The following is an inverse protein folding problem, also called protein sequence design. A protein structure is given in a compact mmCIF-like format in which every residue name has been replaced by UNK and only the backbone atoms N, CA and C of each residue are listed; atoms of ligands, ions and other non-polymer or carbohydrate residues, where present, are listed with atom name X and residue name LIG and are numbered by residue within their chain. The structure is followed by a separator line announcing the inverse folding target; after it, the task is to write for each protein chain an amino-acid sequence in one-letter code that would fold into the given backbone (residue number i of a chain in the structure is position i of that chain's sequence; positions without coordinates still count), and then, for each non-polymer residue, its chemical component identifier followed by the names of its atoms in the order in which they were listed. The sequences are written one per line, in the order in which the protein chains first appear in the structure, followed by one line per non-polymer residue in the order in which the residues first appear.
data_IF_537200477719
#
_entry.id   IF_537200477719
#
_cell.length_a   1.000
_cell.length_b   1.000
_cell.length_c   1.000
_cell.angle_alpha   90.00
_cell.angle_beta   90.00
_cell.angle_gamma   90.00
#
_symmetry.space_group_name_H-M   'P 1'
#
loop_
_entity.id
_entity.type
_entity.pdbx_description
1 polymer ?
#
# COMPACT_ATOMS: atom_id res chain seq x y z
N UNK A 1 -9.66 15.87 17.02
CA UNK A 1 -8.55 16.02 16.30
C UNK A 1 -9.24 14.88 14.94
N UNK A 2 -10.05 14.28 14.67
CA UNK A 2 -10.31 13.49 13.20
C UNK A 2 -10.80 14.05 12.45
N UNK A 3 -11.67 15.38 12.62
CA UNK A 3 -12.59 15.80 11.91
C UNK A 3 -11.03 17.42 11.13
N UNK A 4 -10.03 18.02 11.68
CA UNK A 4 -8.90 18.24 11.08
C UNK A 4 -8.09 17.47 10.04
N UNK A 5 -7.80 16.56 10.92
CA UNK A 5 -7.35 15.77 9.74
C UNK A 5 -7.97 15.51 7.86
N UNK A 6 -9.10 14.44 7.91
CA UNK A 6 -9.84 14.59 7.33
C UNK A 6 -10.16 15.67 6.19
N UNK A 7 -10.13 16.65 6.76
CA UNK A 7 -10.32 17.63 6.32
C UNK A 7 -8.84 18.65 5.71
N UNK A 8 -8.20 17.82 6.35
CA UNK A 8 -6.53 18.51 5.31
C UNK A 8 -6.81 17.57 3.93
N UNK A 9 -6.83 16.02 4.24
CA UNK A 9 -6.89 15.01 3.32
C UNK A 9 -7.36 15.86 2.46
N UNK A 10 -8.58 15.69 2.30
CA UNK A 10 -9.57 16.49 1.27
C UNK A 10 -8.83 17.07 0.87
N UNK A 11 -8.60 18.05 1.16
CA UNK A 11 -7.60 19.53 0.26
C UNK A 11 -6.35 18.92 -0.30
N UNK A 12 -5.30 18.07 0.28
CA UNK A 12 -4.37 17.63 -0.33
C UNK A 12 -5.11 16.52 -1.63
N UNK A 13 -5.78 15.85 -1.17
CA UNK A 13 -6.47 15.03 -2.54
C UNK A 13 -7.29 15.95 -3.59
N UNK A 14 -7.90 16.66 -3.26
CA UNK A 14 -8.56 17.92 -4.49
C UNK A 14 -6.97 18.31 -5.08
N UNK A 15 -6.35 18.79 -4.66
CA UNK A 15 -5.58 19.51 -4.99
C UNK A 15 -4.53 18.46 -6.15
N UNK A 16 -3.97 17.27 -5.35
CA UNK A 16 -3.67 16.40 -5.72
C UNK A 16 -3.79 15.51 -7.30
N UNK A 17 -5.06 15.59 -6.88
CA UNK A 17 -5.93 14.98 -8.53
C UNK A 17 -5.59 16.03 -9.76
N UNK A 18 -5.06 16.73 -9.51
CA UNK A 18 -4.09 17.46 -10.92
C UNK A 18 -2.76 17.05 -10.98
N UNK A 19 -1.95 16.59 -10.16
CA UNK A 19 -0.70 15.47 -10.37
C UNK A 19 -1.37 13.95 -10.94
N UNK A 20 -0.67 14.06 -12.21
CA UNK A 20 -0.97 13.04 -12.93
C UNK A 20 -0.18 11.24 -12.88
N UNK A 21 0.90 12.29 -11.84
CA UNK A 21 1.74 10.59 -11.10
C UNK A 21 1.07 10.66 -10.12
N UNK A 22 0.38 11.52 -9.36
CA UNK A 22 0.06 11.20 -7.94
C UNK A 22 -1.21 9.74 -7.91
N UNK A 23 -1.88 9.55 -9.30
CA UNK A 23 -3.02 8.77 -9.50
C UNK A 23 -4.12 8.29 -8.35
N UNK A 24 -4.79 9.73 -8.12
CA UNK A 24 -5.47 9.46 -6.88
C UNK A 24 -7.35 9.84 -7.71
N UNK A 25 -8.48 9.74 -7.15
CA UNK A 25 -9.44 9.99 -7.69
C UNK A 25 -9.52 11.97 -7.06
N UNK A 26 -10.37 12.38 -8.03
CA UNK A 26 -10.66 13.72 -7.19
C UNK A 26 -11.43 14.03 -6.57
N UNK A 27 -11.50 14.27 -5.40
CA UNK A 27 -12.31 14.48 -4.18
C UNK A 27 -12.66 15.84 -4.19
N UNK A 28 -13.70 15.66 -3.78
CA UNK A 28 -15.20 16.85 -4.41
C UNK A 28 -15.73 17.35 -3.24
N UNK A 29 -14.67 16.56 -2.10
CA UNK A 29 -16.04 17.14 -0.51
C UNK A 29 -15.32 16.10 0.58
N UNK A 30 -16.40 16.83 1.75
CA UNK A 30 -16.45 15.70 3.63
C UNK A 30 -17.40 15.69 3.72
N UNK A 31 -18.22 14.66 3.86
CA UNK A 31 -19.37 14.57 4.27
C UNK A 31 -19.07 14.19 6.02
N UNK A 32 -20.26 14.51 6.74
CA UNK A 32 -20.27 13.64 8.38
C UNK A 32 -21.62 13.16 8.70
N UNK A 33 -21.59 12.24 9.15
CA UNK A 33 -22.86 11.11 9.75
C UNK A 33 -22.34 11.31 10.99
N UNK A 34 -23.51 11.32 11.63
CA UNK A 34 -23.84 10.23 13.40
C UNK A 34 -23.16 9.31 13.74
N UNK A 35 -22.72 8.90 14.07
CA UNK A 35 -22.23 7.88 14.71
C UNK A 35 -23.00 6.96 15.38
N UNK A 36 -22.65 5.65 15.78
CA UNK A 36 -24.05 4.87 16.55
C UNK A 36 -24.19 5.28 18.28
N UNK A 37 -23.25 6.72 18.56
CA UNK A 37 -23.11 7.03 20.30
C UNK A 37 -23.21 8.49 19.73
N UNK A 38 -24.05 9.27 20.45
CA UNK A 38 -24.48 10.66 20.50
C UNK A 38 -23.20 11.81 20.40
N UNK A 39 -21.77 11.04 20.59
CA UNK A 39 -20.97 12.03 20.51
C UNK A 39 -19.89 11.70 19.19
N UNK A 40 -20.43 10.70 18.88
CA UNK A 40 -19.34 9.75 17.27
C UNK A 40 -19.68 10.93 16.60
N UNK A 41 -19.07 11.37 15.58
CA UNK A 41 -19.28 11.86 14.45
C UNK A 41 -18.26 11.38 13.27
N UNK A 42 -18.75 10.53 12.09
CA UNK A 42 -18.13 9.90 11.36
C UNK A 42 -17.86 11.08 9.85
N UNK A 43 -16.63 10.48 9.53
CA UNK A 43 -16.08 11.27 8.51
C UNK A 43 -16.14 10.88 6.99
N UNK A 44 -16.66 10.90 6.10
CA UNK A 44 -16.33 10.21 4.77
C UNK A 44 -15.90 11.62 3.57
N UNK A 45 -14.85 10.62 2.97
CA UNK A 45 -14.50 11.71 1.71
C UNK A 45 -15.25 11.17 0.63
N UNK A 46 -15.96 11.93 0.10
CA UNK A 46 -16.19 12.36 -1.67
C UNK A 46 -15.19 12.64 -2.61
N UNK A 47 -15.49 11.04 -3.45
CA UNK A 47 -14.48 11.38 -4.97
C UNK A 47 -15.88 11.43 -5.76
N UNK A 48 -14.85 12.01 -7.00
CA UNK A 48 -15.61 11.87 -8.55
C UNK A 48 -15.16 10.66 -9.16
N UNK A 49 -15.90 9.91 -9.82
CA UNK A 49 -15.33 8.96 -10.26
C UNK A 49 -15.19 8.77 -12.23
N UNK A 50 -14.60 8.40 -12.82
CA UNK A 50 -14.40 8.69 -14.40
C UNK A 50 -15.29 7.90 -14.77
N UNK A 51 -15.63 6.81 -14.05
CA UNK A 51 -16.69 5.77 -14.75
C UNK A 51 -17.44 5.01 -14.10
N UNK A 52 -18.84 4.63 -13.89
CA UNK A 52 -19.61 3.85 -13.20
C UNK A 52 -18.68 2.60 -13.02
N UNK A 53 -18.66 1.93 -13.85
CA UNK A 53 -17.87 0.22 -13.20
C UNK A 53 -16.17 0.55 -13.24
N UNK A 54 -16.12 0.06 -12.14
CA UNK A 54 -14.80 -0.46 -12.01
C UNK A 54 -14.41 -1.82 -11.63
N UNK A 55 -13.33 -2.40 -11.72
CA UNK A 55 -12.17 -3.28 -10.84
C UNK A 55 -11.41 -3.01 -10.12
N UNK A 56 -10.95 -3.49 -9.39
CA UNK A 56 -9.63 -3.53 -8.23
C UNK A 56 -8.44 -4.62 -9.04
N UNK A 57 -7.01 -4.18 -8.78
CA UNK A 57 -6.00 -4.89 -9.17
C UNK A 57 -5.88 -6.53 -8.22
N UNK A 58 -6.89 -6.27 -6.78
CA UNK A 58 -7.23 -7.48 -6.14
C UNK A 58 -7.94 -8.90 -7.17
N UNK A 59 -9.04 -8.18 -7.98
CA UNK A 59 -10.09 -8.56 -8.42
C UNK A 59 -9.46 -9.25 -9.61
N UNK A 60 -8.08 -8.39 -10.54
CA UNK A 60 -7.53 -9.00 -11.52
C UNK A 60 -6.31 -9.56 -11.19
N UNK A 61 -5.90 -9.99 -10.40
CA UNK A 61 -5.30 -11.09 -9.82
C UNK A 61 -5.65 -12.24 -9.43
N UNK A 62 -6.90 -12.21 -9.09
CA UNK A 62 -8.06 -13.58 -8.85
C UNK A 62 -8.65 -13.97 -9.60
N UNK A 63 -8.43 -13.18 -10.93
CA UNK A 63 -9.04 -13.59 -12.06
C UNK A 63 -8.47 -14.64 -13.40
N UNK A 64 -9.27 -14.24 -14.15
CA UNK A 64 -7.89 -14.98 -15.79
C UNK A 64 -7.07 -14.12 -16.18
N UNK A 65 -6.32 -14.28 -16.23
CA UNK A 65 -4.89 -13.34 -16.42
C UNK A 65 -4.76 -13.94 -18.47
N UNK A 66 -5.01 -14.72 -18.86
CA UNK A 66 -4.69 -15.26 -20.01
C UNK A 66 -4.11 -13.91 -21.02
N UNK A 67 -5.09 -13.00 -21.06
CA UNK A 67 -5.25 -11.64 -21.54
C UNK A 67 -3.98 -10.76 -20.82
N UNK A 68 -3.38 -10.41 -19.78
CA UNK A 68 -2.81 -9.91 -19.40
C UNK A 68 -1.29 -9.77 -20.00
N UNK A 69 -0.79 -9.00 -20.52
CA UNK A 69 0.51 -8.63 -21.03
C UNK A 69 1.73 -8.95 -19.70
N UNK A 70 2.76 -9.11 -19.99
CA UNK A 70 4.02 -8.98 -19.08
C UNK A 70 3.69 -7.61 -18.97
N UNK A 71 4.09 -6.81 -19.61
CA UNK A 71 4.25 -5.42 -19.54
C UNK A 71 3.24 -4.29 -19.37
N UNK A 72 1.80 -4.66 -19.11
CA UNK A 72 0.92 -4.18 -18.10
C UNK A 72 1.31 -4.31 -16.47
N UNK A 73 1.59 -5.37 -16.49
CA UNK A 73 2.28 -5.60 -15.08
C UNK A 73 3.43 -4.69 -14.58
N UNK A 74 4.44 -4.26 -15.12
CA UNK A 74 5.06 -3.84 -15.65
C UNK A 74 4.69 -1.89 -15.01
N UNK A 75 4.10 -1.60 -16.17
CA UNK A 75 2.93 -0.70 -16.02
C UNK A 75 2.71 -0.15 -14.90
N UNK A 76 1.69 -1.43 -14.40
CA UNK A 76 1.18 -0.72 -13.02
C UNK A 76 2.36 -0.60 -12.13
N UNK A 77 3.34 -1.45 -12.04
CA UNK A 77 4.61 -1.10 -10.61
C UNK A 77 4.94 0.41 -10.94
N UNK A 78 4.75 0.74 -11.93
CA UNK A 78 6.00 1.62 -12.35
C UNK A 78 4.86 2.54 -11.86
N UNK A 79 3.41 2.57 -11.77
CA UNK A 79 2.14 3.75 -11.67
C UNK A 79 2.25 3.98 -10.33
N UNK A 80 2.26 2.62 -9.65
CA UNK A 80 2.17 2.69 -8.11
C UNK A 80 3.31 3.04 -7.21
N UNK A 81 4.36 2.61 -7.99
CA UNK A 81 5.12 3.39 -7.32
C UNK A 81 5.69 4.99 -7.36
N UNK A 82 5.89 5.22 -8.53
CA UNK A 82 5.51 6.87 -8.71
C UNK A 82 4.62 7.19 -7.91
N UNK A 83 2.89 6.68 -7.89
CA UNK A 83 1.84 7.35 -7.03
C UNK A 83 2.22 7.69 -5.21
N UNK A 84 3.27 6.87 -5.03
CA UNK A 84 3.24 6.54 -3.54
C UNK A 84 4.54 7.58 -2.70
N UNK A 85 5.61 7.75 -4.05
CA UNK A 85 6.03 8.71 -4.17
C UNK A 85 6.17 9.81 -4.29
N UNK A 86 5.18 10.43 -4.90
CA UNK A 86 4.58 11.83 -5.14
C UNK A 86 3.69 11.83 -3.66
N UNK A 87 2.87 10.89 -2.88
CA UNK A 87 2.07 11.11 -1.62
C UNK A 87 3.37 11.61 -1.00
N UNK A 88 4.28 10.84 -0.61
CA UNK A 88 5.38 10.72 0.36
C UNK A 88 6.23 12.07 0.12
N UNK A 89 6.70 12.71 -1.11
CA UNK A 89 6.83 14.29 -1.58
C UNK A 89 5.56 15.15 -0.92
N UNK A 90 4.44 15.21 -0.46
CA UNK A 90 3.40 15.91 -0.70
C UNK A 90 3.18 16.06 1.14
N UNK A 91 4.10 14.97 1.94
CA UNK A 91 4.23 14.80 3.59
C UNK A 91 2.98 13.84 3.72
N UNK A 92 2.60 12.82 2.90
CA UNK A 92 1.45 11.90 3.59
C UNK A 92 1.95 10.90 3.59
N UNK A 93 1.32 9.58 4.40
CA UNK A 93 0.75 8.47 4.60
C UNK A 93 0.17 8.06 3.74
N UNK A 94 0.08 7.03 3.40
CA UNK A 94 -0.99 6.15 3.26
C UNK A 94 -1.77 5.04 4.05
N UNK A 95 -1.11 4.36 4.28
CA UNK A 95 -1.96 2.81 5.54
C UNK A 95 -2.74 2.30 4.74
N UNK A 96 -2.84 2.22 4.06
CA UNK A 96 -4.17 1.24 3.67
C UNK A 96 -3.79 0.65 2.13
N UNK A 97 -2.12 0.81 1.64
CA UNK A 97 -1.60 0.14 0.24
C UNK A 97 -2.31 -1.31 0.55
N UNK A 98 -2.89 -1.76 -0.52
CA UNK A 98 -2.81 -3.09 -0.95
C UNK A 98 -3.93 -3.74 -2.32
N UNK A 99 -3.58 -4.42 -2.84
CA UNK A 99 -4.27 -4.74 -4.37
C UNK A 99 -5.77 -3.88 -4.49
N UNK A 100 -6.87 -4.52 -3.34
CA UNK A 100 -7.50 -3.79 -2.96
C UNK A 100 -8.23 -2.42 -3.24
N UNK A 101 -6.66 -1.49 -2.57
CA UNK A 101 -6.90 0.05 -3.39
C UNK A 101 -6.78 0.55 -4.20
N UNK A 102 -6.28 -0.29 -5.53
CA UNK A 102 -5.70 0.03 -6.43
C UNK A 102 -6.80 -0.50 -7.68
N UNK A 103 -7.62 0.76 -7.81
CA UNK A 103 -8.65 0.45 -8.85
C UNK A 103 -8.48 1.14 -10.25
N UNK A 104 -9.70 0.63 -10.93
CA UNK A 104 -9.11 0.78 -12.57
C UNK A 104 -10.65 0.84 -13.25
N UNK A 105 -11.38 2.10 -14.05
CA UNK A 105 -11.84 2.33 -14.29
C UNK A 105 -12.34 1.87 -15.61
N UNK A 106 -13.75 1.43 -15.98
CA UNK A 106 -13.75 0.36 -17.32
C UNK A 106 -14.89 1.92 -18.11
N UNK A 107 -14.36 1.54 -18.87
CA UNK A 107 -15.14 2.06 -20.64
C UNK A 107 -16.70 1.55 -21.30
N UNK A 108 -17.25 2.21 -21.44
CA UNK A 108 -18.34 1.62 -22.36
C UNK A 108 -18.24 -0.04 -22.76
N UNK A 109 -17.07 -0.45 -23.30
CA UNK A 109 -16.56 -1.57 -23.57
C UNK A 109 -16.12 -2.50 -22.41
N UNK A 110 -15.83 -1.96 -21.33
CA UNK A 110 -15.56 -2.84 -20.26
C UNK A 110 -14.07 -2.67 -20.22
N UNK A 111 -13.06 -2.16 -21.12
CA UNK A 111 -11.75 -1.73 -20.78
C UNK A 111 -11.01 -0.74 -20.05
N UNK A 112 -10.27 -1.18 -19.64
CA UNK A 112 -9.28 -0.35 -18.88
C UNK A 112 -7.97 -0.24 -19.38
N UNK A 113 -6.90 0.60 -18.74
CA UNK A 113 -5.29 1.17 -19.04
C UNK A 113 -4.51 0.72 -17.74
N UNK A 114 -3.79 -0.21 -17.86
CA UNK A 114 -3.14 -0.57 -17.14
C UNK A 114 -1.85 0.14 -16.62
N UNK A 115 -2.04 1.50 -17.16
CA UNK A 115 -1.27 2.97 -17.33
C UNK A 115 -1.93 3.67 -16.10
N UNK A 116 -3.29 3.45 -16.06
CA UNK A 116 -4.25 4.51 -15.24
C UNK A 116 -4.85 3.89 -13.95
N UNK A 117 -3.74 3.29 -13.20
CA UNK A 117 -4.11 2.51 -11.68
C UNK A 117 -4.86 3.96 -10.96
N UNK A 118 -5.64 3.67 -10.09
CA UNK A 118 -6.22 4.89 -9.22
C UNK A 118 -6.10 4.25 -7.80
N UNK A 119 -4.87 5.08 -6.63
CA UNK A 119 -4.93 5.13 -5.89
C UNK A 119 -6.12 5.26 -5.36
N UNK A 120 -6.62 4.14 -4.10
CA UNK A 120 -8.16 4.69 -3.18
C UNK A 120 -7.55 4.30 -1.95
N UNK A 121 -8.29 4.10 -1.13
CA UNK A 121 -8.58 3.27 0.52
C UNK A 121 -7.85 4.60 1.09
N UNK A 122 -7.87 5.57 1.45
CA UNK A 122 -6.99 6.77 2.08
C UNK A 122 -7.60 6.75 3.76
N UNK A 123 -8.58 5.72 4.16
CA UNK A 123 -9.38 6.18 5.35
C UNK A 123 -8.38 6.17 6.78
N UNK A 124 -7.06 5.61 6.23
CA UNK A 124 -6.39 5.69 7.61
C UNK A 124 -5.24 6.83 7.48
N UNK A 125 -5.41 7.39 5.97
CA UNK A 125 -4.14 8.55 5.46
C UNK A 125 -3.66 9.64 7.03
N UNK A 126 -2.67 10.01 6.94
CA UNK A 126 -2.55 11.51 7.96
C UNK A 126 -1.04 11.82 7.10
N UNK A 127 -1.50 13.20 8.05
CA UNK A 127 0.14 13.58 7.56
C UNK A 127 1.58 12.98 8.40
N UNK A 128 2.64 12.96 7.68
CA UNK A 128 4.01 12.50 8.16
C UNK A 128 4.10 12.94 9.41
N UNK A 129 4.18 14.10 9.73
CA UNK A 129 4.16 15.11 10.61
C UNK A 129 3.32 15.28 12.39
N UNK A 130 1.67 14.49 11.75
CA UNK A 130 1.11 14.29 12.96
C UNK A 130 0.94 12.82 13.30
N UNK A 131 1.52 12.16 14.12
CA UNK A 131 1.82 10.81 14.36
C UNK A 131 0.73 10.27 14.90
N UNK A 132 0.06 11.50 16.32
CA UNK A 132 -0.62 10.93 16.92
C UNK A 132 -2.37 10.90 16.49
N UNK A 133 -2.75 11.51 14.91
CA UNK A 133 -3.89 11.18 14.25
C UNK A 133 -4.05 9.86 13.20
N UNK A 134 -3.89 9.14 14.43
CA UNK A 134 -3.51 7.22 13.53
C UNK A 134 -4.96 6.62 14.34
N UNK A 135 -6.01 6.67 13.09
CA UNK A 135 -6.67 5.93 13.44
C UNK A 135 -6.72 4.58 13.36
N UNK A 136 -7.15 3.83 14.76
CA UNK A 136 -6.74 2.34 14.81
C UNK A 136 -7.45 1.96 13.32
N UNK A 137 -6.46 0.83 13.15
CA UNK A 137 -6.64 -0.59 11.66
C UNK A 137 -7.93 -1.25 11.88
N UNK A 138 -9.02 -2.28 11.34
CA UNK A 138 -9.84 -3.08 11.34
C UNK A 138 -8.57 -4.95 11.19
N UNK A 139 -8.56 -5.65 12.35
CA UNK A 139 -8.06 -6.67 12.49
C UNK A 139 -8.47 -7.74 10.72
N UNK A 140 -8.37 -7.29 10.47
CA UNK A 140 -8.28 -7.94 8.64
C UNK A 140 -7.07 -8.28 8.08
N UNK A 141 -7.27 -9.93 8.17
CA UNK A 141 -6.38 -11.20 8.03
C UNK A 141 -5.56 -10.55 6.32
N UNK A 142 -6.55 -10.30 5.48
CA UNK A 142 -5.78 -9.85 3.95
C UNK A 142 -5.23 -8.40 4.16
N UNK A 143 -5.57 -7.18 5.09
CA UNK A 143 -4.92 -5.63 5.13
C UNK A 143 -3.78 -6.23 5.45
N UNK A 144 -3.81 -6.88 6.79
CA UNK A 144 -2.58 -7.27 7.55
C UNK A 144 -1.45 -7.85 7.02
N UNK A 145 -1.76 -8.67 5.79
CA UNK A 145 -0.12 -9.21 5.12
C UNK A 145 0.09 -8.08 3.79
N UNK A 146 0.10 -7.08 4.24
CA UNK A 146 0.62 -5.84 3.66
C UNK A 146 1.45 -4.93 4.28
N UNK A 147 1.55 -5.30 5.96
CA UNK A 147 1.56 -4.13 6.79
C UNK A 147 2.88 -5.31 7.63
N UNK A 148 4.51 -4.37 7.47
CA UNK A 148 5.20 -4.77 8.65
C UNK A 148 5.00 -4.82 9.55
N UNK A 149 5.82 -6.11 10.14
CA UNK A 149 5.81 -6.72 11.53
C UNK A 149 5.34 -5.69 12.54
N UNK A 150 5.98 -4.90 12.15
CA UNK A 150 6.02 -3.47 13.63
C UNK A 150 4.90 -2.78 13.94
N UNK A 151 3.85 -2.74 12.63
CA UNK A 151 2.60 -2.19 12.96
C UNK A 151 1.47 -3.05 12.74
N UNK A 152 1.77 -4.33 12.32
CA UNK A 152 0.67 -5.64 12.33
C UNK A 152 -0.37 -5.39 13.77
N UNK A 153 -1.55 -5.58 13.80
CA UNK A 153 -2.68 -6.31 14.46
C UNK A 153 -3.35 -4.56 14.76
N UNK A 154 -4.07 -4.68 15.84
CA UNK A 154 -5.03 -3.61 16.48
C UNK A 154 -3.78 -2.56 17.09
N UNK A 155 -4.32 -1.69 16.94
CA UNK A 155 -3.82 -0.93 18.14
C UNK A 155 -4.23 -1.30 19.66
N UNK A 156 -3.08 -1.84 20.37
CA UNK A 156 -3.45 -1.72 21.88
C UNK A 156 -3.35 -0.12 22.49
N UNK A 157 -4.41 0.32 23.17
CA UNK A 157 -4.29 1.61 23.91
C UNK A 157 -3.14 1.39 25.16
N UNK A 158 -2.09 2.40 24.90
CA UNK A 158 -1.10 2.18 25.78
C UNK A 158 -1.90 1.83 27.24
N UNK A 159 -1.68 0.67 27.51
CA UNK A 159 -2.17 0.62 29.15
C UNK A 159 -0.87 0.68 30.07
N UNK A 160 -1.37 2.01 30.89
CA UNK A 160 -0.65 2.56 31.94
C UNK A 160 -0.11 1.32 32.98
N UNK A 161 -0.19 0.05 32.71
CA UNK A 161 0.68 -0.48 33.50
C UNK A 161 2.32 0.02 32.79
N UNK A 162 2.70 0.07 34.18
CA UNK A 162 4.26 -0.01 34.38
C UNK A 162 5.16 -1.17 34.05
N UNK A 163 4.56 -1.92 33.38
CA UNK A 163 5.46 -3.21 32.90
C UNK A 163 6.70 -3.10 31.87
N UNK A 164 6.65 -2.01 31.25
CA UNK A 164 7.82 -1.93 30.06
C UNK A 164 7.08 -2.60 29.06
N UNK A 165 6.55 -2.48 28.52
CA UNK A 165 5.54 -2.77 27.20
C UNK A 165 6.08 -1.66 26.45
N UNK A 166 7.13 -1.85 25.33
CA UNK A 166 8.05 -1.17 24.57
C UNK A 166 6.87 -0.21 23.73
N UNK A 167 6.88 0.48 23.94
CA UNK A 167 5.40 1.56 22.98
C UNK A 167 5.39 1.54 21.29
N UNK A 168 4.23 0.69 21.17
CA UNK A 168 4.29 0.16 20.18
C UNK A 168 4.94 0.95 18.60
N UNK A 169 5.65 0.79 18.12
CA UNK A 169 6.12 1.78 17.16
C UNK A 169 5.12 2.44 16.21
N UNK A 170 5.30 3.58 15.81
CA UNK A 170 4.47 4.68 15.21
C UNK A 170 4.40 4.31 13.45
N UNK A 171 3.38 4.39 12.77
CA UNK A 171 3.65 3.79 11.65
C UNK A 171 4.50 5.08 10.79
N UNK A 172 4.83 4.65 9.87
CA UNK A 172 6.21 5.68 8.93
C UNK A 172 6.27 5.12 7.89
N UNK A 173 7.13 6.40 7.23
CA UNK A 173 7.12 6.10 5.25
C UNK A 173 7.64 4.19 5.15
N UNK A 174 8.49 4.23 5.68
CA UNK A 174 9.19 2.93 5.61
C UNK A 174 8.10 1.78 5.99
N UNK A 175 6.71 1.91 6.31
CA UNK A 175 5.72 0.86 6.65
C UNK A 175 4.26 1.17 5.02
N UNK A 176 4.19 1.98 4.43
CA UNK A 176 4.38 2.08 3.33
C UNK A 176 5.01 1.91 2.17
N UNK A 177 6.19 1.74 2.18
CA UNK A 177 7.33 1.14 1.43
C UNK A 177 7.27 0.15 1.73
N UNK A 178 7.45 -0.75 2.87
CA UNK A 178 6.75 -2.10 3.04
C UNK A 178 5.73 -3.08 2.25
N UNK A 179 4.26 -2.02 2.68
CA UNK A 179 3.40 -2.19 1.30
C UNK A 179 3.54 -2.05 -0.42
N UNK A 180 4.23 -1.32 -0.36
CA UNK A 180 4.92 -1.29 -1.74
C UNK A 180 5.54 -2.68 -2.35
N UNK A 181 6.57 -3.02 -1.50
CA UNK A 181 7.46 -4.39 -2.02
C UNK A 181 6.32 -5.66 -1.57
N UNK A 182 5.40 -5.64 -0.94
CA UNK A 182 4.38 -6.70 -1.08
C UNK A 182 3.45 -6.82 -2.43
N UNK A 183 3.17 -5.22 -2.79
CA UNK A 183 2.08 -5.34 -3.74
C UNK A 183 3.03 -5.20 -5.00
N UNK A 184 4.48 -5.09 -5.18
CA UNK A 184 5.13 -5.63 -6.43
C UNK A 184 5.88 -6.97 -6.42
N UNK A 185 5.72 -7.84 -5.22
CA UNK A 185 5.72 -9.18 -5.17
C UNK A 185 4.32 -9.88 -5.50
N UNK A 186 3.28 -9.49 -5.60
CA UNK A 186 2.04 -9.48 -6.00
C UNK A 186 1.89 -9.12 -7.74
N UNK A 187 2.40 -8.91 -8.06
CA UNK A 187 2.30 -8.16 -9.46
C UNK A 187 3.09 -8.69 -10.21
N UNK A 188 4.36 -9.41 -9.25
CA UNK A 188 5.90 -10.14 -10.39
C UNK A 188 5.71 -11.43 -10.29
N UNK A 189 4.96 -12.20 -9.24
CA UNK A 189 4.22 -13.13 -9.32
C UNK A 189 2.99 -13.55 -10.07
N UNK A 190 2.62 -12.39 -10.14
CA UNK A 190 1.19 -12.58 -10.87
C UNK A 190 0.19 -13.52 -9.51
N UNK A 191 0.04 -12.95 -8.33
CA UNK A 191 -0.48 -13.91 -7.57
C UNK A 191 -1.10 -12.81 -6.44
N UNK A 192 -2.32 -13.14 -5.80
CA UNK A 192 -2.94 -12.65 -4.69
C UNK A 192 -1.89 -12.85 -3.48
N UNK A 193 -2.19 -11.48 -2.69
CA UNK A 193 -0.84 -12.76 -1.54
C UNK A 193 -1.41 -13.22 -0.50
N UNK A 194 -3.05 -13.48 -0.32
CA UNK A 194 -3.48 -14.34 0.36
C UNK A 194 -3.02 -16.01 0.00
N UNK A 195 -3.32 -16.14 -1.54
CA UNK A 195 -2.40 -17.85 -1.93
C UNK A 195 -1.26 -17.43 -1.60
N UNK A 196 0.05 -16.64 -1.61
CA UNK A 196 1.50 -16.92 -1.15
C UNK A 196 1.41 -17.09 0.41
N UNK A 197 0.50 -16.79 1.45
CA UNK A 197 0.28 -16.92 2.52
C UNK A 197 -0.09 -18.17 2.30
N UNK A 198 -1.39 -19.15 2.24
CA UNK A 198 -1.58 -19.86 2.02
C UNK A 198 -0.64 -21.24 1.14
N UNK A 199 0.55 -20.83 0.95
CA UNK A 199 1.33 -21.26 0.37
C UNK A 199 2.51 -21.35 1.15
N UNK A 200 2.25 -20.53 2.32
CA UNK A 200 3.12 -20.19 3.31
C UNK A 200 3.09 -21.46 4.22
N UNK A 201 1.72 -21.34 4.66
CA UNK A 201 1.40 -21.87 6.30
C UNK A 201 1.25 -23.40 5.63
N UNK A 202 1.31 -23.60 4.68
CA UNK A 202 1.57 -25.15 4.28
C UNK A 202 3.01 -26.08 4.41
N UNK A 203 3.95 -25.11 4.97
CA UNK A 203 5.53 -25.84 4.97
C UNK A 203 5.38 -26.48 6.31
N UNK A 204 6.00 -27.63 6.33
CA UNK A 204 6.16 -28.06 7.56
C UNK A 204 6.71 -27.40 9.23
N UNK A 205 5.98 -27.40 10.07
CA UNK A 205 6.00 -26.25 11.45
C UNK A 205 5.93 -24.97 10.88
N UNK A 206 5.14 -24.43 10.35
CA UNK A 206 5.18 -23.24 10.09
C UNK A 206 4.79 -22.29 11.48
N UNK A 207 5.31 -21.17 11.82
CA UNK A 207 4.88 -20.20 12.73
C UNK A 207 3.77 -19.30 12.05
N UNK A 208 2.86 -19.17 12.66
CA UNK A 208 1.65 -18.20 12.48
C UNK A 208 2.15 -16.68 13.33
N UNK A 209 3.02 -16.41 12.54
CA UNK A 209 3.66 -14.93 12.81
C UNK A 209 3.94 -14.31 11.48
N UNK A 210 3.77 -13.05 11.58
CA UNK A 210 3.94 -11.90 10.44
C UNK A 210 5.60 -12.01 10.33
N UNK A 211 6.75 -12.28 11.31
CA UNK A 211 7.58 -12.42 11.12
C UNK A 211 8.30 -13.78 10.48
N UNK A 212 7.25 -14.96 10.61
CA UNK A 212 7.45 -16.07 9.80
C UNK A 212 7.12 -16.16 8.32
N UNK A 213 6.20 -15.14 8.24
CA UNK A 213 5.59 -14.90 6.90
C UNK A 213 6.30 -14.37 5.77
N UNK A 214 6.85 -13.12 6.45
CA UNK A 214 8.42 -12.12 5.79
C UNK A 214 9.59 -13.25 5.99
N UNK A 215 9.83 -14.07 6.85
CA UNK A 215 10.78 -14.45 6.28
C UNK A 215 10.58 -16.10 5.29
N UNK A 216 9.68 -16.31 4.97
CA UNK A 216 8.91 -16.99 3.97
C UNK A 216 9.28 -16.60 2.51
N UNK A 217 8.43 -15.36 2.56
CA UNK A 217 8.58 -14.33 1.55
C UNK A 217 10.26 -14.48 1.33
N UNK A 218 11.15 -14.02 1.86
CA UNK A 218 13.01 -14.24 1.71
C UNK A 218 13.09 -14.86 1.10
N UNK A 219 13.19 -16.11 1.37
CA UNK A 219 13.45 -17.46 1.46
C UNK A 219 12.78 -17.90 0.31
N UNK A 220 11.12 -17.92 0.37
CA UNK A 220 11.04 -18.62 -0.82
C UNK A 220 9.96 -18.14 -1.78
N UNK A 221 9.41 -16.79 -1.50
CA UNK A 221 8.90 -16.13 -3.10
C UNK A 221 9.90 -15.31 -3.95
N UNK A 222 10.81 -14.49 -3.56
CA UNK A 222 11.84 -13.52 -3.39
C UNK A 222 12.85 -14.19 -4.40
N UNK A 223 13.21 -15.40 -4.10
CA UNK A 223 13.84 -16.12 -5.24
C UNK A 223 13.17 -16.36 -6.71
N UNK A 224 11.58 -16.99 -6.72
CA UNK A 224 10.53 -17.16 -7.57
C UNK A 224 10.45 -16.06 -8.67
N UNK A 225 10.15 -14.90 -7.84
CA UNK A 225 10.21 -12.98 -8.44
C UNK A 225 11.50 -13.74 -9.29
N UNK A 226 12.65 -13.37 -8.97
CA UNK A 226 14.01 -13.01 -9.30
C UNK A 226 13.81 -13.93 -10.71
N UNK A 227 13.76 -14.92 -10.97
CA UNK A 227 13.38 -15.56 -12.22
C UNK A 227 12.14 -15.23 -12.96
N UNK A 228 11.57 -14.74 -12.72
CA UNK A 228 10.37 -14.72 -13.31
C UNK A 228 10.66 -12.90 -14.18
N UNK A 229 11.13 -11.87 -13.34
CA UNK A 229 11.09 -10.66 -13.45
C UNK A 229 12.56 -10.04 -13.45
N UNK A 230 13.75 -11.07 -13.45
CA UNK A 230 14.46 -10.76 -13.20
C UNK A 230 15.21 -10.09 -11.75
N UNK A 231 16.90 -9.93 -11.73
CA UNK A 231 17.21 -9.80 -10.82
C UNK A 231 17.22 -8.09 -10.22
N UNK A 232 17.06 -7.13 -10.81
CA UNK A 232 17.00 -5.60 -10.76
C UNK A 232 15.38 -5.31 -9.95
N UNK A 233 14.25 -6.26 -10.88
CA UNK A 233 13.33 -5.91 -10.11
C UNK A 233 12.93 -6.60 -8.88
N UNK A 234 13.50 -8.16 -8.71
CA UNK A 234 13.87 -8.53 -7.12
C UNK A 234 14.13 -8.01 -6.08
N UNK A 235 15.55 -7.34 -6.36
CA UNK A 235 16.17 -6.00 -5.70
C UNK A 235 15.48 -4.99 -5.36
N UNK A 236 14.66 -4.04 -6.57
CA UNK A 236 13.39 -3.50 -6.24
C UNK A 236 12.33 -3.63 -4.66
N UNK A 237 11.81 -4.70 -5.19
CA UNK A 237 11.34 -5.44 -4.18
C UNK A 237 11.69 -5.94 -2.99
N UNK A 238 13.05 -6.31 -2.02
CA UNK A 238 13.23 -6.61 -1.30
C UNK A 238 13.92 -5.70 -0.14
N UNK A 239 13.64 -4.26 -0.71
CA UNK A 239 13.85 -3.05 0.00
C UNK A 239 13.81 -2.50 1.23
N UNK A 240 12.12 -2.87 1.84
CA UNK A 240 12.14 -2.55 3.20
C UNK A 240 11.89 -4.17 3.98
N UNK A 241 11.49 -5.57 2.71
CA UNK A 241 11.42 -6.76 3.19
C UNK A 241 12.57 -7.28 3.88
N UNK A 242 13.93 -7.04 4.01
CA UNK A 242 14.83 -7.25 4.96
C UNK A 242 15.01 -6.30 6.27
N UNK A 243 14.26 -4.95 6.26
CA UNK A 243 14.20 -4.23 7.11
C UNK A 243 16.03 -3.25 7.43
N UNK A 244 16.92 -3.34 6.46
CA UNK A 244 17.83 -2.86 6.27
C UNK A 244 18.17 -1.34 6.34
N UNK A 245 17.28 -1.06 6.87
CA UNK A 245 17.06 0.68 6.75
C UNK A 245 17.80 1.10 8.64
N UNK A 246 19.23 1.65 8.41
CA UNK A 246 19.63 2.46 9.18
C UNK A 246 19.14 3.71 8.99
N UNK A 247 18.42 4.55 8.09
CA UNK A 247 18.68 5.42 7.68
C UNK A 247 18.03 6.27 8.85
N UNK A 248 18.48 7.70 8.97
CA UNK A 248 18.11 8.50 10.26
C UNK A 248 17.02 9.07 9.75
N UNK A 249 16.43 9.49 8.50
CA UNK A 249 15.92 10.93 8.18
C UNK A 249 14.94 10.94 7.39
N UNK A 250 13.79 11.26 6.90
CA UNK A 250 12.77 11.22 6.45
C UNK A 250 12.78 11.29 4.28
N UNK A 251 14.10 12.43 4.87
CA UNK A 251 14.63 12.26 3.08
C UNK A 251 15.74 11.70 2.63
N UNK A 252 16.21 10.62 3.54
CA UNK A 252 17.18 9.61 2.83
C UNK A 252 16.36 8.83 2.71
N UNK A 253 15.14 7.90 3.45
CA UNK A 253 14.41 7.15 3.03
C UNK A 253 13.44 7.12 1.52
N UNK A 254 13.28 8.68 1.25
CA UNK A 254 12.51 8.52 -0.03
C UNK A 254 13.43 8.91 -0.96
N UNK A 255 14.81 9.31 -0.65
CA UNK A 255 16.20 9.15 -2.06
C UNK A 255 16.04 7.81 -2.27
N UNK A 256 15.96 6.73 -0.84
CA UNK A 256 16.28 5.03 -1.22
C UNK A 256 15.50 4.84 -1.82
N UNK A 257 13.59 5.24 -1.61
CA UNK A 257 13.41 4.63 -2.25
C UNK A 257 12.67 5.46 -3.55
N UNK A 258 13.17 6.37 -3.83
CA UNK A 258 13.63 6.72 -5.46
C UNK A 258 14.74 5.60 -6.25
N UNK A 259 15.88 6.01 -5.62
CA UNK A 259 17.08 5.65 -6.50
C UNK A 259 16.90 3.63 -6.30
N UNK A 260 16.27 2.69 -5.46
CA UNK A 260 16.47 1.61 -5.28
C UNK A 260 14.91 0.98 -5.68
N UNK A 261 13.87 1.41 -5.70
CA UNK A 261 12.69 1.34 -6.36
C UNK A 261 12.28 1.61 -7.54
N UNK A 262 11.78 3.07 -7.21
CA UNK A 262 10.90 3.85 -8.55
C UNK A 262 11.99 3.70 -9.91
N UNK A 263 13.24 4.01 -9.40
CA UNK A 263 13.86 3.95 -11.00
C UNK A 263 14.21 3.05 -11.64
N UNK A 264 14.41 1.96 -10.66
CA UNK A 264 14.56 0.52 -11.65
C UNK A 264 13.72 -0.08 -11.96
N UNK A 265 12.13 0.04 -11.50
CA UNK A 265 10.95 -0.69 -11.65
C UNK A 265 10.83 0.30 -13.14
N UNK A 266 10.94 1.96 -12.96
CA UNK A 266 10.69 2.26 -14.33
C UNK A 266 11.43 1.83 -15.40
N UNK A 267 12.61 0.99 -15.11
CA UNK A 267 13.73 1.03 -16.13
C UNK A 267 13.70 -0.25 -16.41
N UNK A 268 13.00 -1.46 -15.68
CA UNK A 268 13.09 -2.62 -15.52
C UNK A 268 12.65 -3.24 -17.58
N UNK A 269 11.71 -2.69 -17.77
CA UNK A 269 11.39 -3.07 -19.01
C UNK A 269 11.25 -2.10 -20.18
N UNK A 270 12.02 -2.99 -21.37
CA UNK A 270 12.32 -2.63 -22.82
C UNK A 270 13.62 -2.40 -23.10
N UNK A 271 14.62 -3.00 -22.22
CA UNK A 271 16.19 -3.25 -22.65
C UNK A 271 16.41 -4.12 -22.95
#
# INVERSE_FOLDING_TARGET
MAGNRIKNLARLLKWSSRLEDLRTLDCIGVVTRDGPSDDEVRYGTIFSMPAKKYTTLKTILEGPQDNVYLDDWFKVAKSVTRAVLCLHLAGWLHKGLRSKNILYFQDDTGNFSYEEPYLAGFEYSREISAPGQTEGVTDDLEANLYRHEEVQGVPEEPSDDDQGKPAKTSFAMKHDIYSIDILLLELGLQKPMIQLYEEAIQTEKYEHSAAAFREWILSKALPKLGRSRGKEYMRATELCLKSEFEETSADELQQAFYKSVVRPISCSWGR
#
